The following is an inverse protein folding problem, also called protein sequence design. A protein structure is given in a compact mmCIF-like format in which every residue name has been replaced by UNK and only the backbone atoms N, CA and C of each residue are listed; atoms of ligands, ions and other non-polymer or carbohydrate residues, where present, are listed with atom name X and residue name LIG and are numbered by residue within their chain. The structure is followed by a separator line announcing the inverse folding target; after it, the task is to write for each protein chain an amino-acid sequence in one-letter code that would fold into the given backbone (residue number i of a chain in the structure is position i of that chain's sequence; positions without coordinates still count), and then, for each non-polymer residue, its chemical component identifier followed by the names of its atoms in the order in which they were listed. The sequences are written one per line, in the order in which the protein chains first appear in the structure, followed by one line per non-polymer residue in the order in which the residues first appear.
data_IF_040555777457
#
_entry.id   IF_040555777457
#
_cell.length_a   1.000
_cell.length_b   1.000
_cell.length_c   1.000
_cell.angle_alpha   90.00
_cell.angle_beta   90.00
_cell.angle_gamma   90.00
#
_symmetry.space_group_name_H-M   'P 1'
#
loop_
_entity.id
_entity.type
_entity.pdbx_description
1 polymer ?
#
# COMPACT_ATOMS: atom_id res chain seq x y z
N UNK A 1 -4.28 -11.09 34.58
CA UNK A 1 -4.86 -10.07 33.25
C UNK A 1 -4.78 -10.35 31.99
N UNK A 2 -4.78 -10.91 30.87
CA UNK A 2 -4.24 -10.70 29.92
C UNK A 2 -4.92 -9.20 29.09
N UNK A 3 -4.29 -8.59 28.96
CA UNK A 3 -4.29 -7.08 28.01
C UNK A 3 -5.20 -8.00 26.42
N UNK A 4 -6.04 -7.12 26.10
CA UNK A 4 -6.66 -7.72 24.92
C UNK A 4 -5.95 -7.82 23.74
N UNK A 5 -5.41 -8.83 23.27
CA UNK A 5 -4.44 -8.40 22.35
C UNK A 5 -4.70 -7.97 21.00
N UNK A 6 -5.63 -8.12 20.51
CA UNK A 6 -7.33 -7.56 19.57
C UNK A 6 -8.11 -6.56 19.85
N UNK A 7 -7.02 -5.02 18.92
CA UNK A 7 -8.04 -3.93 18.73
C UNK A 7 -8.69 -4.02 17.52
N UNK A 8 -9.91 -3.32 17.37
CA UNK A 8 -10.54 -2.99 16.39
C UNK A 8 -10.74 -1.74 16.34
N UNK A 9 -10.09 -0.67 15.43
CA UNK A 9 -10.29 0.68 15.06
C UNK A 9 -11.52 0.81 13.88
N UNK A 10 -12.66 1.17 14.47
CA UNK A 10 -13.52 1.04 13.57
C UNK A 10 -13.58 2.40 11.70
N UNK A 11 -12.76 3.16 11.62
CA UNK A 11 -12.37 3.79 11.57
C UNK A 11 -11.59 3.33 10.12
N UNK A 12 -10.52 2.56 10.64
CA UNK A 12 -9.63 1.57 9.57
C UNK A 12 -10.24 0.28 9.14
N UNK A 13 -11.43 -0.66 9.91
CA UNK A 13 -11.75 -1.60 9.82
C UNK A 13 -13.25 -1.69 9.91
N UNK A 14 -14.16 -0.19 9.73
CA UNK A 14 -15.33 -0.38 9.34
C UNK A 14 -16.06 -0.81 10.22
N UNK A 15 -17.81 -0.84 10.19
CA UNK A 15 -18.24 -1.24 11.31
C UNK A 15 -18.55 -2.69 12.10
N UNK A 16 -18.02 -2.77 13.03
CA UNK A 16 -17.68 -4.84 13.89
C UNK A 16 -19.28 -4.56 14.25
N UNK A 17 -19.52 -5.83 13.84
CA UNK A 17 -20.70 -6.73 14.39
C UNK A 17 -20.49 -7.96 15.25
N UNK A 18 -20.58 -7.63 16.49
CA UNK A 18 -19.43 -8.96 16.97
C UNK A 18 -21.12 -9.99 17.14
N UNK A 19 -20.82 -11.36 16.78
CA UNK A 19 -21.93 -12.34 16.72
C UNK A 19 -21.46 -13.18 18.01
N UNK A 20 -20.03 -12.72 18.91
CA UNK A 20 -20.02 -13.06 19.67
C UNK A 20 -18.41 -12.73 20.11
N UNK A 21 -18.90 -11.96 21.75
CA UNK A 21 -17.70 -11.10 22.25
C UNK A 21 -17.47 -11.70 24.09
N UNK A 22 -17.12 -12.72 23.95
CA UNK A 22 -16.74 -13.34 25.04
C UNK A 22 -15.60 -12.96 25.96
N UNK A 23 -16.08 -12.51 26.98
CA UNK A 23 -14.85 -11.83 28.29
C UNK A 23 -14.29 -10.45 27.34
N UNK A 24 -14.76 -9.70 26.22
CA UNK A 24 -14.38 -8.12 26.05
C UNK A 24 -13.16 -8.98 25.69
N UNK A 25 -12.57 -9.70 24.77
CA UNK A 25 -11.54 -10.13 23.86
C UNK A 25 -11.41 -9.30 22.93
N UNK A 26 -12.37 -8.16 22.25
CA UNK A 26 -11.71 -7.02 21.34
C UNK A 26 -12.12 -5.91 21.89
N UNK A 27 -11.67 -4.87 21.50
CA UNK A 27 -11.82 -3.43 22.13
C UNK A 27 -11.75 -2.33 21.10
N UNK A 28 -12.84 -1.98 20.46
CA UNK A 28 -12.78 -0.85 19.96
C UNK A 28 -12.41 0.41 20.25
N UNK A 29 -11.48 0.76 19.69
CA UNK A 29 -10.73 2.21 20.22
C UNK A 29 -11.00 3.24 19.30
N UNK A 30 -10.82 4.34 19.38
CA UNK A 30 -10.84 5.41 18.98
C UNK A 30 -9.36 5.47 17.86
N UNK A 31 -9.54 5.93 16.47
CA UNK A 31 -8.13 5.83 15.90
C UNK A 31 -7.23 7.04 16.18
N UNK A 32 -6.03 6.74 17.14
CA UNK A 32 -4.89 7.58 17.02
C UNK A 32 -4.89 8.60 15.85
N UNK A 33 -4.93 9.42 15.38
CA UNK A 33 -4.50 10.05 13.76
C UNK A 33 -3.44 10.22 13.88
N UNK A 34 -2.77 11.01 14.81
CA UNK A 34 -1.59 11.64 15.01
C UNK A 34 -0.58 10.56 15.22
N UNK A 35 -0.97 9.51 15.86
CA UNK A 35 0.32 8.24 15.43
C UNK A 35 0.29 7.58 14.11
N UNK A 36 -1.11 7.19 13.26
CA UNK A 36 -1.29 6.76 12.97
C UNK A 36 -0.68 7.45 11.36
N UNK A 37 -1.03 9.04 11.05
CA UNK A 37 -0.48 9.84 9.60
C UNK A 37 1.23 9.45 10.29
N UNK A 38 1.77 9.38 11.33
CA UNK A 38 3.28 9.78 11.55
C UNK A 38 3.68 8.45 10.87
N UNK A 39 3.04 7.14 11.22
CA UNK A 39 3.86 5.86 10.72
C UNK A 39 3.14 5.98 9.52
N UNK A 40 2.23 6.20 8.75
CA UNK A 40 2.24 6.12 7.45
C UNK A 40 3.19 6.75 6.72
N UNK A 41 3.88 7.98 7.01
CA UNK A 41 4.56 8.83 6.45
C UNK A 41 6.62 8.29 6.93
N UNK A 42 6.32 7.93 7.70
CA UNK A 42 7.73 6.74 8.33
C UNK A 42 7.40 5.89 7.18
N UNK A 43 6.70 4.99 6.93
CA UNK A 43 6.29 4.03 5.72
C UNK A 43 6.63 4.59 4.17
N UNK A 44 6.30 5.69 3.85
CA UNK A 44 6.33 6.42 2.75
C UNK A 44 8.03 6.82 2.42
N UNK A 45 9.10 7.10 3.43
CA UNK A 45 9.59 7.04 3.46
C UNK A 45 10.61 6.20 3.58
N UNK A 46 10.74 4.91 4.15
CA UNK A 46 10.88 3.72 3.72
C UNK A 46 10.82 2.99 2.45
N UNK A 47 9.58 3.36 1.96
CA UNK A 47 9.38 3.03 0.60
C UNK A 47 10.47 3.56 -0.42
N UNK A 48 10.59 5.03 0.07
CA UNK A 48 11.51 5.30 -0.83
C UNK A 48 12.76 5.11 -1.11
N UNK A 49 13.23 4.57 0.28
CA UNK A 49 14.51 3.78 0.55
C UNK A 49 14.55 2.30 0.04
N UNK A 50 13.60 1.93 0.15
CA UNK A 50 13.82 0.36 -0.93
C UNK A 50 13.75 0.76 -2.45
N UNK A 51 12.80 1.41 -2.79
CA UNK A 51 12.85 1.47 -4.20
C UNK A 51 14.31 2.15 -5.05
N UNK A 52 15.01 3.02 -4.00
CA UNK A 52 16.70 3.54 -4.26
C UNK A 52 17.57 2.03 -3.93
N UNK A 53 17.44 1.18 -3.33
CA UNK A 53 18.22 0.55 -2.82
C UNK A 53 17.75 -0.96 -3.77
N UNK A 54 16.73 -1.32 -3.74
CA UNK A 54 16.34 -2.86 -4.09
C UNK A 54 15.65 -2.86 -5.42
N UNK A 55 15.40 -1.52 -6.24
CA UNK A 55 14.78 -1.50 -7.35
C UNK A 55 15.57 -2.01 -8.40
N UNK A 56 17.08 -1.79 -8.15
CA UNK A 56 17.73 -2.50 -9.76
C UNK A 56 18.27 -4.14 -9.60
N UNK A 57 17.62 -4.57 -8.60
CA UNK A 57 17.18 -6.12 -7.95
C UNK A 57 16.84 -7.15 -9.94
N UNK A 58 15.96 -6.21 -9.84
CA UNK A 58 14.93 -7.35 -11.41
C UNK A 58 16.11 -6.55 -12.08
N UNK A 59 16.83 -6.47 -12.91
CA UNK A 59 17.38 -6.26 -13.53
C UNK A 59 19.37 -6.98 -13.09
N UNK A 60 19.09 -7.17 -12.21
CA UNK A 60 20.65 -7.70 -11.94
C UNK A 60 20.45 -9.39 -11.60
N UNK A 61 18.58 -10.01 -11.53
CA UNK A 61 18.66 -11.35 -11.51
C UNK A 61 18.27 -11.54 -12.93
N UNK A 62 17.63 -10.75 -13.68
CA UNK A 62 17.92 -10.69 -15.50
C UNK A 62 19.20 -11.34 -15.84
N UNK A 63 20.48 -10.23 -15.58
CA UNK A 63 21.61 -10.78 -16.04
C UNK A 63 22.11 -11.94 -15.65
N UNK A 64 21.65 -12.12 -14.36
CA UNK A 64 21.76 -13.74 -14.14
C UNK A 64 21.00 -14.64 -14.74
N UNK A 65 19.94 -14.81 -15.60
CA UNK A 65 19.51 -15.62 -16.37
C UNK A 65 18.11 -16.45 -15.44
N UNK A 66 17.98 -15.52 -14.11
CA UNK A 66 16.74 -15.65 -13.06
C UNK A 66 15.50 -15.28 -13.34
N UNK A 67 14.89 -14.99 -14.48
CA UNK A 67 13.53 -14.62 -15.20
C UNK A 67 12.48 -15.06 -13.63
N UNK A 68 12.36 -16.09 -12.83
CA UNK A 68 11.44 -16.04 -11.89
C UNK A 68 12.14 -15.13 -10.88
N UNK A 69 13.60 -15.08 -9.90
CA UNK A 69 13.65 -13.72 -9.16
C UNK A 69 13.89 -12.56 -9.88
N UNK A 70 13.60 -12.18 -11.18
CA UNK A 70 13.59 -11.14 -11.66
C UNK A 70 12.16 -10.89 -11.43
N UNK A 71 10.96 -11.47 -11.94
CA UNK A 71 9.63 -11.23 -11.93
C UNK A 71 9.14 -11.03 -9.90
N UNK A 72 9.89 -11.96 -8.65
CA UNK A 72 9.25 -11.64 -7.42
C UNK A 72 10.18 -10.13 -7.09
N UNK A 73 11.06 -10.10 -7.35
CA UNK A 73 11.62 -8.72 -7.30
C UNK A 73 10.75 -7.69 -7.79
N UNK A 74 10.58 -7.91 -9.04
CA UNK A 74 9.30 -6.91 -9.66
C UNK A 74 8.26 -6.78 -8.75
N UNK A 75 7.50 -7.57 -8.68
CA UNK A 75 5.81 -7.81 -7.76
C UNK A 75 6.33 -7.36 -6.45
N UNK A 76 7.10 -8.11 -5.56
CA UNK A 76 7.18 -7.40 -4.44
C UNK A 76 7.92 -5.86 -3.50
N UNK A 77 8.88 -5.95 -4.79
CA UNK A 77 9.79 -4.36 -4.02
C UNK A 77 9.00 -3.61 -5.36
N UNK A 78 8.89 -3.82 -6.53
CA UNK A 78 8.30 -2.74 -7.30
C UNK A 78 6.98 -2.27 -6.98
N UNK A 79 6.55 -3.11 -7.61
CA UNK A 79 4.82 -3.26 -7.59
C UNK A 79 4.12 -2.71 -6.17
N UNK A 80 4.68 -3.79 -5.31
CA UNK A 80 3.78 -3.60 -4.06
C UNK A 80 4.27 -2.43 -3.26
N UNK A 81 5.73 -1.20 -3.43
CA UNK A 81 5.37 -0.48 -3.12
C UNK A 81 4.65 0.96 -3.96
N UNK A 82 4.42 0.74 -5.03
CA UNK A 82 4.09 1.12 -5.87
C UNK A 82 2.35 1.46 -5.73
N UNK A 83 2.00 0.26 -4.87
CA UNK A 83 0.72 -0.05 -4.60
C UNK A 83 0.41 1.06 -3.52
N UNK A 84 1.39 0.23 -2.51
CA UNK A 84 1.11 1.32 -1.63
C UNK A 84 1.18 2.66 -1.40
N UNK A 85 1.73 3.47 -2.38
CA UNK A 85 2.06 4.35 -2.20
C UNK A 85 0.62 5.46 -3.17
N UNK A 86 -0.07 4.70 -3.63
CA UNK A 86 -0.99 5.13 -4.31
C UNK A 86 -2.13 4.69 -3.36
N UNK A 87 -2.02 4.17 -2.54
CA UNK A 87 -3.02 3.84 -1.43
C UNK A 87 -2.79 4.81 -0.72
N UNK A 88 -1.62 5.18 0.31
CA UNK A 88 -1.65 6.48 0.67
C UNK A 88 -2.18 7.98 0.40
N UNK A 89 -1.75 7.68 -1.20
CA UNK A 89 -2.24 9.23 -1.89
C UNK A 89 -4.29 9.49 -1.60
N UNK A 90 -4.75 7.87 -2.15
CA UNK A 90 -6.06 8.15 -2.48
C UNK A 90 -6.53 7.45 -1.34
N UNK A 91 -6.81 6.00 -1.05
CA UNK A 91 -7.28 5.40 0.57
C UNK A 91 -6.58 5.18 1.33
N UNK A 92 -5.91 6.63 2.23
CA UNK A 92 -4.44 6.06 3.37
C UNK A 92 -5.11 5.21 4.34
N UNK A 93 -6.54 5.12 4.98
CA UNK A 93 -6.89 4.54 6.07
C UNK A 93 -6.49 3.28 5.95
N UNK A 94 -6.27 2.71 4.74
CA UNK A 94 -6.00 0.93 3.56
C UNK A 94 -4.37 1.08 3.17
N UNK A 95 -3.50 2.07 3.55
CA UNK A 95 -2.10 1.97 2.74
C UNK A 95 -1.64 0.88 2.82
N UNK A 96 -1.73 0.02 3.96
CA UNK A 96 -0.97 -1.56 4.42
C UNK A 96 -2.16 -2.72 3.88
N UNK A 97 -3.39 -2.45 3.14
CA UNK A 97 -4.49 -3.46 2.53
C UNK A 97 -3.62 -4.46 1.71
N UNK A 98 -1.96 -3.96 0.51
CA UNK A 98 -1.69 -4.34 -0.45
C UNK A 98 -3.02 -4.53 -1.78
N UNK A 99 -3.07 -5.27 -2.30
CA UNK A 99 -4.29 -5.32 -3.86
C UNK A 99 -5.56 -5.62 -3.00
N UNK A 100 -5.72 -5.86 -2.14
CA UNK A 100 -7.35 -5.80 -1.63
C UNK A 100 -8.20 -4.68 -1.51
N UNK A 101 -9.53 -4.73 -2.12
CA UNK A 101 -9.99 -3.63 -2.28
C UNK A 101 -9.50 -2.42 -3.55
N UNK A 102 -8.37 -2.51 -4.14
CA UNK A 102 -7.53 -2.08 -4.93
C UNK A 102 -8.84 -1.32 -5.90
N UNK A 103 -9.61 -2.25 -6.54
CA UNK A 103 -10.64 -1.59 -7.36
C UNK A 103 -11.43 -0.82 -6.92
N UNK A 104 -12.34 -1.17 -5.90
CA UNK A 104 -13.10 -0.50 -5.25
C UNK A 104 -12.69 0.84 -4.49
N UNK A 105 -11.58 1.04 -4.17
CA UNK A 105 -10.77 2.06 -3.73
C UNK A 105 -9.62 3.38 -4.04
N UNK A 106 -9.50 2.52 -5.25
CA UNK A 106 -8.90 3.48 -6.14
C UNK A 106 -9.64 4.21 -7.53
N UNK A 107 -9.13 5.18 -7.80
CA UNK A 107 -9.90 5.74 -9.08
C UNK A 107 -9.52 4.97 -10.01
N UNK A 108 -10.78 4.51 -11.11
CA UNK A 108 -10.99 2.90 -12.40
C UNK A 108 -9.46 3.55 -13.46
N UNK A 109 -9.41 4.95 -13.48
CA UNK A 109 -8.18 5.29 -14.50
C UNK A 109 -6.39 4.54 -13.66
N UNK A 110 -6.55 4.95 -12.56
CA UNK A 110 -5.85 4.44 -11.60
C UNK A 110 -5.02 3.14 -11.78
N UNK A 111 -6.52 1.99 -11.28
CA UNK A 111 -6.79 0.87 -11.49
C UNK A 111 -6.36 0.36 -12.85
N UNK A 112 -7.01 1.06 -13.95
CA UNK A 112 -6.39 0.36 -14.66
C UNK A 112 -4.94 0.47 -15.87
N UNK A 113 -4.05 1.72 -15.30
CA UNK A 113 -2.59 2.01 -15.72
C UNK A 113 -2.48 0.84 -14.42
N UNK A 114 -2.73 0.73 -13.42
CA UNK A 114 -1.95 -0.64 -12.20
C UNK A 114 -1.88 -1.98 -12.85
N UNK A 115 -3.15 -2.43 -13.39
CA UNK A 115 -3.70 -3.45 -14.14
C UNK A 115 -2.34 -3.80 -15.56
N UNK A 116 -2.23 -2.75 -16.18
CA UNK A 116 -1.47 -2.72 -16.97
C UNK A 116 0.03 -2.89 -16.80
N UNK A 117 0.46 -2.74 -15.48
CA UNK A 117 1.60 -3.12 -14.78
C UNK A 117 1.99 -4.38 -13.97
N UNK A 118 0.47 -4.83 -13.76
CA UNK A 118 0.39 -6.56 -12.96
C UNK A 118 0.63 -7.21 -13.93
N UNK A 119 0.40 -7.22 -14.87
CA UNK A 119 -0.01 -8.24 -16.16
C UNK A 119 1.33 -8.71 -16.74
N UNK A 120 2.16 -9.25 -16.18
CA UNK A 120 4.07 -9.54 -16.88
C UNK A 120 3.32 -10.94 -17.59
N UNK A 121 3.62 -10.89 -19.00
CA UNK A 121 3.78 -11.86 -19.59
C UNK A 121 4.44 -12.65 -20.44
N UNK A 122 5.73 -12.07 -20.08
CA UNK A 122 7.12 -12.60 -20.39
C UNK A 122 8.29 -11.90 -19.70
N UNK A 123 9.49 -12.47 -19.64
CA UNK A 123 10.58 -12.02 -18.20
C UNK A 123 10.93 -10.63 -19.48
N UNK A 124 10.92 -10.53 -20.71
CA UNK A 124 11.34 -9.37 -21.63
C UNK A 124 10.64 -8.14 -21.42
N UNK A 125 9.77 -8.11 -20.70
CA UNK A 125 8.54 -7.16 -20.67
C UNK A 125 8.99 -6.46 -19.01
N UNK A 126 9.90 -7.16 -18.21
CA UNK A 126 9.84 -6.86 -16.89
C UNK A 126 10.88 -5.40 -16.54
N UNK A 127 12.00 -5.28 -17.83
CA UNK A 127 12.82 -4.02 -17.90
C UNK A 127 12.09 -2.92 -18.03
N UNK A 128 11.11 -2.77 -19.06
CA UNK A 128 9.95 -1.49 -18.85
C UNK A 128 9.31 -1.70 -18.26
N UNK A 129 8.60 -2.33 -17.57
CA UNK A 129 7.37 -2.39 -16.49
C UNK A 129 8.10 -1.88 -15.30
N UNK A 130 9.10 -2.47 -14.99
CA UNK A 130 9.55 -2.05 -14.07
C UNK A 130 10.51 -0.35 -13.85
N UNK A 131 10.68 0.25 -15.14
CA UNK A 131 11.18 1.52 -15.10
C UNK A 131 9.38 2.15 -15.41
N UNK A 132 8.28 2.43 -15.80
CA UNK A 132 7.32 2.49 -15.64
C UNK A 132 6.86 2.34 -14.21
N UNK A 133 7.03 1.37 -13.63
CA UNK A 133 5.98 1.61 -12.22
C UNK A 133 7.29 2.20 -11.57
N UNK A 134 8.51 2.27 -11.40
CA UNK A 134 9.50 3.11 -10.85
C UNK A 134 9.21 4.73 -10.94
N UNK A 135 8.76 5.18 -12.04
CA UNK A 135 8.71 6.02 -12.74
C UNK A 135 7.20 7.03 -12.17
N UNK A 136 6.48 5.99 -12.28
CA UNK A 136 5.22 6.28 -11.61
C UNK A 136 5.31 6.48 -9.77
N UNK A 137 5.57 5.66 -9.24
CA UNK A 137 5.82 5.77 -7.78
C UNK A 137 6.96 6.92 -7.37
N UNK A 138 7.93 7.40 -8.00
CA UNK A 138 8.78 8.69 -7.92
C UNK A 138 8.05 9.96 -8.08
N UNK A 139 6.89 10.23 -9.13
CA UNK A 139 5.59 11.16 -9.33
C UNK A 139 5.22 11.30 -8.29
N UNK A 140 4.38 9.88 -7.36
CA UNK A 140 3.29 9.76 -6.46
C UNK A 140 3.77 10.03 -4.94
N UNK A 141 5.58 9.66 -5.00
CA UNK A 141 5.55 9.67 -3.76
C UNK A 141 5.76 11.60 -2.94
N UNK A 142 6.56 12.22 -3.69
CA UNK A 142 6.74 13.55 -3.18
C UNK A 142 4.83 14.43 -3.00
N UNK A 143 3.51 13.52 -3.68
CA UNK A 143 2.53 14.18 -3.82
C UNK A 143 1.73 13.40 -2.23
N UNK A 144 2.14 12.33 -1.58
CA UNK A 144 2.10 11.65 0.03
C UNK A 144 2.36 12.58 0.96
N UNK A 145 1.88 14.02 1.32
CA UNK A 145 2.14 14.77 2.16
C UNK A 145 1.17 14.96 3.37
N UNK A 146 1.70 15.10 4.79
CA UNK A 146 0.75 14.81 6.11
C UNK A 146 -0.59 15.74 5.38
N UNK A 147 -0.86 17.09 5.34
CA UNK A 147 -1.82 17.49 4.95
C UNK A 147 -2.89 17.39 4.14
N UNK A 148 -2.42 16.30 2.96
CA UNK A 148 -3.24 15.74 1.80
C UNK A 148 -3.80 14.59 2.53
N UNK A 149 -2.91 13.47 3.13
CA UNK A 149 -3.05 12.51 3.81
C UNK A 149 -4.20 12.93 5.29
N UNK A 150 -4.20 13.50 5.63
CA UNK A 150 -5.09 14.44 7.44
C UNK A 150 -6.59 14.84 6.19
N UNK A 151 -6.43 15.46 5.19
CA UNK A 151 -7.39 15.92 4.59
C UNK A 151 -8.48 14.66 4.09
N UNK A 152 -7.64 13.71 3.05
CA UNK A 152 -8.51 12.53 2.89
C UNK A 152 -9.03 11.49 4.17
N UNK A 153 -8.32 11.48 5.23
CA UNK A 153 -8.92 10.89 6.28
C UNK A 153 -9.92 11.27 6.76
N UNK A 154 -10.24 12.98 6.67
CA UNK A 154 -11.41 13.43 7.15
C UNK A 154 -12.25 13.28 6.28
N UNK A 155 -12.23 13.16 4.69
CA UNK A 155 -13.20 12.77 3.97
C UNK A 155 -13.81 11.49 3.65
N UNK A 156 -12.99 10.58 3.90
CA UNK A 156 -13.74 9.16 4.63
C UNK A 156 -14.81 8.85 5.25
N UNK A 157 -14.76 9.56 6.45
CA UNK A 157 -15.80 9.84 7.81
C UNK A 157 -16.90 9.90 7.42
N UNK A 158 -16.91 10.90 6.23
CA UNK A 158 -17.82 11.41 5.94
C UNK A 158 -18.94 9.89 5.24
N UNK A 159 -18.33 8.92 4.61
CA UNK A 159 -19.20 7.83 3.26
C UNK A 159 -19.05 6.69 4.59
N UNK A 160 -18.72 6.84 5.29
CA UNK A 160 -19.71 5.34 6.21
C UNK A 160 -20.61 5.43 7.59
#
# INVERSE_FOLDING_TARGET
RSTPDKFLEPELHGRAVFAFNKGNAVEALPLDRDAFVRKLLERRDRLGMRIALFGPFVSKELRRGNSIGALEAYQRIILDSLIQVLRMRYHPAHYGFGVRYVPFELPPEVVRKLEALSFVRSSEELPELSRKAVAWFRETLPAVTEPKVRARLGALRGSL
#
